data_IF_764122026754
#
_entry.id   IF_764122026754
#
_cell.length_a   1.000
_cell.length_b   1.000
_cell.length_c   1.000
_cell.angle_alpha   90.00
_cell.angle_beta   90.00
_cell.angle_gamma   90.00
#
_symmetry.space_group_name_H-M   'P 1'
#
loop_
_entity.id
_entity.type
_entity.pdbx_description
1 polymer ?
#
# COMPACT_ATOMS: atom_id res chain seq x y z
N UNK A 1 -14.42 17.03 -42.70
CA UNK A 1 -14.07 17.86 -41.32
C UNK A 1 -14.86 16.93 -40.19
N UNK A 2 -15.80 16.82 -40.10
CA UNK A 2 -16.79 16.39 -38.85
C UNK A 2 -16.05 15.34 -38.14
N UNK A 3 -16.05 13.84 -39.35
CA UNK A 3 -15.46 12.91 -38.78
C UNK A 3 -13.78 13.04 -38.79
N UNK A 4 -13.05 13.73 -39.14
CA UNK A 4 -11.79 13.89 -38.41
C UNK A 4 -11.15 14.27 -37.64
N UNK A 5 -12.21 15.42 -37.77
CA UNK A 5 -12.25 16.00 -35.78
C UNK A 5 -12.22 14.77 -35.02
N UNK A 6 -13.82 14.24 -35.06
CA UNK A 6 -14.06 13.13 -33.92
C UNK A 6 -12.85 11.97 -33.90
N UNK A 7 -12.20 11.83 -35.17
CA UNK A 7 -11.55 10.86 -35.05
C UNK A 7 -9.80 11.40 -34.34
N UNK A 8 -9.76 12.34 -34.72
CA UNK A 8 -8.52 13.38 -33.58
C UNK A 8 -8.78 13.43 -32.02
N UNK A 9 -10.44 13.55 -31.76
CA UNK A 9 -10.95 14.03 -30.68
C UNK A 9 -10.54 12.38 -29.94
N UNK A 10 -10.86 11.34 -30.29
CA UNK A 10 -10.52 9.88 -30.00
C UNK A 10 -9.25 9.80 -29.72
N UNK A 11 -8.49 10.08 -30.56
CA UNK A 11 -6.89 9.78 -30.25
C UNK A 11 -6.01 10.20 -29.06
N UNK A 12 -6.45 11.33 -29.26
CA UNK A 12 -6.37 12.72 -27.66
C UNK A 12 -6.70 11.61 -26.69
N UNK A 13 -8.02 11.89 -26.37
CA UNK A 13 -8.43 10.83 -25.38
C UNK A 13 -8.01 9.38 -25.23
N UNK A 14 -7.73 8.62 -25.77
CA UNK A 14 -6.89 7.02 -26.05
C UNK A 14 -5.50 7.90 -25.21
N UNK A 15 -4.72 8.45 -25.94
CA UNK A 15 -3.39 9.04 -25.46
C UNK A 15 -3.69 9.64 -24.20
N UNK A 16 -4.22 10.42 -23.53
CA UNK A 16 -4.70 10.42 -22.40
C UNK A 16 -4.90 9.61 -21.22
N UNK A 17 -5.87 9.12 -21.54
CA UNK A 17 -5.94 8.00 -21.01
C UNK A 17 -5.30 6.72 -20.78
N UNK A 18 -3.79 6.35 -21.75
CA UNK A 18 -2.73 5.40 -21.59
C UNK A 18 -1.67 7.01 -20.42
N UNK A 19 -1.59 8.39 -20.67
CA UNK A 19 -0.98 8.74 -19.88
C UNK A 19 -1.44 9.02 -18.68
N UNK A 20 -2.43 9.09 -18.41
CA UNK A 20 -3.25 8.36 -16.51
C UNK A 20 -2.09 7.11 -16.64
N UNK A 21 -2.72 5.97 -17.37
CA UNK A 21 -2.56 4.67 -16.06
C UNK A 21 -0.86 4.42 -16.27
N UNK A 22 -0.23 5.04 -17.55
CA UNK A 22 1.18 4.69 -17.12
C UNK A 22 2.37 6.02 -16.18
N UNK A 23 1.68 7.04 -16.03
CA UNK A 23 2.11 8.12 -14.70
C UNK A 23 2.61 6.95 -12.95
N UNK A 24 3.04 6.83 -12.69
CA UNK A 24 3.24 6.26 -11.35
C UNK A 24 2.35 7.13 -10.06
N UNK A 25 1.69 6.79 -9.18
CA UNK A 25 1.38 7.58 -8.25
C UNK A 25 2.47 7.73 -7.23
N UNK A 26 2.68 8.72 -6.93
CA UNK A 26 3.90 9.22 -5.80
C UNK A 26 3.46 8.94 -4.70
N UNK A 27 3.47 8.42 -3.66
CA UNK A 27 2.90 8.65 -2.12
C UNK A 27 4.39 9.00 -1.20
N UNK A 28 4.26 9.81 -0.50
CA UNK A 28 4.83 9.99 0.50
C UNK A 28 4.61 10.27 1.85
N UNK A 29 4.63 9.18 2.65
CA UNK A 29 4.47 9.45 4.11
C UNK A 29 5.67 9.44 4.98
N UNK A 30 5.50 11.08 5.76
CA UNK A 30 6.20 11.50 6.95
C UNK A 30 5.36 11.78 8.12
N UNK A 31 6.06 10.79 9.06
CA UNK A 31 5.83 10.71 10.75
C UNK A 31 7.00 10.83 11.57
N UNK A 32 6.93 12.29 12.42
CA UNK A 32 7.80 12.50 13.32
C UNK A 32 7.47 12.69 14.79
N UNK A 33 8.33 11.62 15.63
CA UNK A 33 7.93 11.50 16.72
C UNK A 33 8.47 13.30 18.19
N UNK A 34 7.76 14.40 17.85
CA UNK A 34 8.50 15.18 18.73
C UNK A 34 7.33 15.32 20.34
N UNK A 35 8.50 15.13 21.12
CA UNK A 35 7.68 15.31 22.76
C UNK A 35 6.28 14.13 23.24
N UNK A 36 6.59 13.00 22.56
CA UNK A 36 5.38 12.42 22.58
C UNK A 36 4.33 11.85 21.79
N UNK A 37 3.82 12.74 21.06
CA UNK A 37 3.34 13.25 19.97
C UNK A 37 3.81 12.79 18.81
N UNK A 38 2.99 12.36 17.73
CA UNK A 38 3.37 11.97 16.51
C UNK A 38 2.42 12.70 15.16
N UNK A 39 3.37 13.46 14.91
CA UNK A 39 3.06 15.15 14.10
C UNK A 39 4.01 14.44 12.61
N UNK A 40 3.27 14.81 11.54
CA UNK A 40 3.14 14.32 10.07
C UNK A 40 1.98 14.45 9.04
N UNK A 41 2.39 13.86 8.49
CA UNK A 41 2.12 14.35 6.97
C UNK A 41 1.70 13.07 6.18
N UNK A 42 1.07 12.96 5.06
CA UNK A 42 0.82 11.87 3.94
C UNK A 42 0.57 12.86 3.03
N UNK A 43 1.30 12.39 1.68
CA UNK A 43 1.10 13.25 0.49
C UNK A 43 1.23 11.95 -0.59
N UNK A 44 -0.09 12.56 -1.56
CA UNK A 44 -0.21 11.47 -2.63
C UNK A 44 -0.19 12.02 -3.66
N UNK A 45 0.53 11.97 -4.84
CA UNK A 45 0.55 12.54 -6.04
C UNK A 45 0.20 11.97 -6.96
N UNK A 46 -0.59 12.41 -7.88
CA UNK A 46 -0.77 11.83 -8.77
C UNK A 46 -1.26 12.87 -10.40
N UNK A 47 -0.96 12.73 -11.59
CA UNK A 47 -0.84 13.24 -12.77
C UNK A 47 -0.57 14.63 -12.14
N UNK A 48 -1.74 15.72 -12.48
CA UNK A 48 -1.83 17.05 -11.89
C UNK A 48 -2.75 17.63 -10.66
N UNK A 49 -2.88 16.10 -9.54
CA UNK A 49 -3.24 16.08 -8.19
C UNK A 49 -2.53 15.73 -7.58
N UNK A 50 -2.79 16.65 -6.05
CA UNK A 50 -1.95 16.41 -5.20
C UNK A 50 -3.18 16.37 -3.70
N UNK A 51 -2.88 15.24 -3.52
CA UNK A 51 -3.74 15.09 -2.00
C UNK A 51 -2.49 14.69 -0.23
N UNK A 52 -3.45 16.04 0.37
CA UNK A 52 -2.39 16.15 1.31
C UNK A 52 -3.41 15.80 2.72
N UNK A 53 -3.19 15.37 3.60
CA UNK A 53 -3.40 14.93 5.34
C UNK A 53 -2.46 15.18 6.05
N UNK A 54 -2.21 16.35 6.34
CA UNK A 54 -1.84 16.96 7.39
C UNK A 54 -2.49 16.91 8.82
N UNK A 55 -2.00 16.13 9.27
CA UNK A 55 -2.18 15.15 10.63
C UNK A 55 -2.27 16.65 12.14
N UNK A 56 -1.21 17.71 11.83
CA UNK A 56 -0.81 19.04 12.61
C UNK A 56 -1.84 19.46 12.64
N UNK A 57 -2.29 20.16 11.62
CA UNK A 57 -3.28 20.90 11.57
C UNK A 57 -4.42 20.20 11.34
N UNK A 58 -4.79 19.03 11.38
CA UNK A 58 -5.69 18.01 10.76
C UNK A 58 -6.60 18.41 9.58
N UNK A 59 -5.73 18.51 8.82
CA UNK A 59 -6.35 18.78 7.57
C UNK A 59 -6.24 17.72 6.15
N UNK A 60 -7.52 17.59 5.25
CA UNK A 60 -7.85 16.98 4.21
C UNK A 60 -7.36 18.32 2.84
N UNK A 61 -6.47 18.17 2.40
CA UNK A 61 -6.28 18.89 1.00
C UNK A 61 -6.18 18.38 0.13
N UNK A 62 -6.90 19.27 -0.63
CA UNK A 62 -6.83 18.52 -2.53
C UNK A 62 -6.03 19.75 -3.26
N UNK A 63 -5.20 19.81 -4.19
CA UNK A 63 -4.82 20.76 -4.65
C UNK A 63 -4.13 20.26 -6.10
N UNK A 64 -4.45 21.05 -7.21
CA UNK A 64 -4.18 20.99 -8.47
C UNK A 64 -3.09 21.91 -8.70
N UNK A 65 -2.12 21.24 -9.39
CA UNK A 65 -0.55 21.45 -9.93
C UNK A 65 -0.51 21.67 -11.47
N UNK A 66 -0.97 22.71 -11.46
CA UNK A 66 -0.58 23.07 -13.25
C UNK A 66 0.68 24.11 -13.47
N UNK A 67 1.54 23.27 -13.85
CA UNK A 67 3.09 24.33 -13.99
C UNK A 67 3.92 24.32 -12.88
N UNK A 68 4.21 25.32 -12.60
CA UNK A 68 4.50 26.09 -11.14
C UNK A 68 3.61 26.33 -10.23
N UNK A 69 2.20 26.32 -10.78
CA UNK A 69 1.40 27.09 -9.52
C UNK A 69 0.37 25.80 -9.15
N UNK A 70 -0.20 25.93 -7.99
CA UNK A 70 -0.72 25.24 -6.89
C UNK A 70 -1.95 25.88 -6.63
N UNK A 71 -2.86 25.10 -7.51
CA UNK A 71 -4.48 25.48 -6.70
C UNK A 71 -5.15 25.17 -5.83
N UNK A 72 -5.70 25.49 -4.43
CA UNK A 72 -6.42 25.01 -3.56
C UNK A 72 -7.43 24.21 -4.54
N UNK A 73 -7.78 22.80 -4.26
CA UNK A 73 -9.53 22.70 -5.03
C UNK A 73 -10.15 22.46 -3.66
N UNK A 74 -9.67 21.74 -2.79
CA UNK A 74 -10.54 21.51 -1.38
C UNK A 74 -9.85 21.54 -0.14
N UNK A 75 -10.52 22.08 0.52
CA UNK A 75 -9.94 21.82 2.04
C UNK A 75 -10.84 20.82 3.32
N UNK A 76 -10.55 20.05 3.70
CA UNK A 76 -11.73 19.85 4.63
C UNK A 76 -11.16 19.40 6.43
N UNK A 77 -11.42 19.95 7.07
CA UNK A 77 -10.69 19.75 8.60
C UNK A 77 -11.49 18.61 8.94
N UNK A 78 -10.19 17.63 9.53
CA UNK A 78 -10.69 16.04 9.90
C UNK A 78 -11.29 16.61 11.40
N UNK A 79 -12.60 16.98 11.91
CA UNK A 79 -12.94 16.41 13.05
C UNK A 79 -13.35 15.05 13.49
N UNK A 80 -12.90 15.02 14.41
CA UNK A 80 -13.13 13.51 15.25
C UNK A 80 -14.45 13.68 15.68
N UNK A 81 -15.54 13.23 14.57
CA UNK A 81 -17.07 12.45 15.09
C UNK A 81 -16.81 11.21 15.66
N UNK A 82 -16.62 10.88 16.99
CA UNK A 82 -16.24 9.62 17.66
C UNK A 82 -17.61 8.89 17.32
N UNK A 83 -17.57 8.39 16.17
CA UNK A 83 -18.37 6.94 16.15
C UNK A 83 -17.72 5.90 16.77
N UNK A 84 -18.32 5.54 17.67
CA UNK A 84 -18.24 4.20 19.05
C UNK A 84 -18.51 3.15 17.76
N UNK A 85 -17.75 2.30 17.15
CA UNK A 85 -17.80 1.17 16.61
C UNK A 85 -18.02 0.15 17.70
N UNK A 86 -19.36 -0.06 17.46
CA UNK A 86 -19.82 -1.53 18.14
C UNK A 86 -19.14 -2.05 17.59
N UNK A 87 -18.02 -2.94 18.25
CA UNK A 87 -17.66 -4.34 18.20
C UNK A 87 -19.00 -5.60 18.12
N UNK A 88 -19.06 -5.97 16.79
CA UNK A 88 -19.45 -7.02 16.75
C UNK A 88 -19.00 -7.84 16.85
N UNK A 89 -19.14 -8.51 18.43
CA UNK A 89 -18.46 -10.20 17.89
C UNK A 89 -19.73 -11.20 17.65
N UNK A 90 -19.31 -11.67 16.67
CA UNK A 90 -19.72 -12.91 16.39
C UNK A 90 -19.11 -13.72 15.97
N UNK A 91 -18.28 -14.91 17.07
CA UNK A 91 -18.05 -16.34 17.07
C UNK A 91 -18.72 -16.67 15.95
N UNK A 92 -18.17 -17.38 14.91
CA UNK A 92 -18.93 -18.42 14.27
C UNK A 92 -17.59 -19.69 14.07
N UNK A 93 -17.87 -20.89 15.50
CA UNK A 93 -16.86 -22.05 15.25
C UNK A 93 -17.52 -22.72 13.98
N UNK A 94 -16.99 -23.19 13.18
CA UNK A 94 -17.06 -24.14 12.07
C UNK A 94 -16.27 -23.63 10.85
N UNK A 95 -15.48 -24.73 10.44
CA UNK A 95 -15.66 -26.18 10.68
C UNK A 95 -14.05 -26.89 9.78
N UNK A 96 -13.36 -27.50 10.81
CA UNK A 96 -12.03 -27.93 10.53
C UNK A 96 -12.27 -29.31 9.43
N UNK A 97 -13.54 -29.65 8.93
CA UNK A 97 -13.80 -30.67 8.19
C UNK A 97 -14.03 -29.82 6.36
N UNK A 98 -14.18 -28.84 6.42
CA UNK A 98 -14.18 -28.07 5.23
C UNK A 98 -13.18 -27.82 4.85
N UNK A 99 -11.76 -27.49 5.15
CA UNK A 99 -10.47 -26.98 5.52
C UNK A 99 -9.55 -28.01 4.08
N UNK A 100 -9.59 -28.96 4.76
CA UNK A 100 -8.53 -30.59 4.07
C UNK A 100 -9.54 -30.56 2.49
N UNK A 101 -10.45 -30.80 2.32
CA UNK A 101 -10.91 -31.05 1.34
C UNK A 101 -10.52 -30.05 0.22
N UNK A 102 -11.43 -28.90 0.86
CA UNK A 102 -10.79 -27.37 -0.20
C UNK A 102 -8.94 -27.20 -0.59
N UNK A 103 -8.17 -27.94 0.17
CA UNK A 103 -6.64 -27.82 0.74
C UNK A 103 -6.54 -28.79 -1.29
N UNK A 104 -6.95 -29.85 -0.56
CA UNK A 104 -6.85 -31.19 -1.72
C UNK A 104 -6.94 -30.42 -3.04
N UNK A 105 -8.45 -30.21 -3.07
CA UNK A 105 -8.91 -29.56 -4.68
C UNK A 105 -8.01 -27.97 -4.89
N UNK A 106 -7.03 -26.95 -3.79
CA UNK A 106 -6.37 -25.95 -4.49
C UNK A 106 -4.60 -26.71 -4.59
N UNK A 107 -4.08 -27.52 -4.06
CA UNK A 107 -3.10 -28.06 -4.51
C UNK A 107 -2.43 -28.37 -5.81
N UNK A 108 -3.39 -29.23 -6.74
CA UNK A 108 -2.89 -29.48 -8.11
C UNK A 108 -3.06 -28.34 -8.77
N UNK A 109 -4.64 -27.28 -8.15
CA UNK A 109 -4.69 -26.04 -9.44
C UNK A 109 -3.52 -25.13 -9.23
N UNK A 110 -2.71 -24.93 -7.85
CA UNK A 110 -1.81 -24.64 -7.45
C UNK A 110 -0.31 -24.77 -8.68
N UNK A 111 -0.22 -26.02 -8.18
CA UNK A 111 0.64 -26.81 -8.92
C UNK A 111 1.46 -26.49 -10.33
N UNK A 112 -0.09 -26.51 -10.98
CA UNK A 112 -0.72 -25.94 -12.37
C UNK A 112 -0.22 -24.81 -12.97
N UNK A 113 -0.85 -23.75 -11.67
CA UNK A 113 -0.75 -22.26 -12.35
C UNK A 113 1.01 -22.23 -12.01
N UNK A 114 1.34 -22.25 -11.23
CA UNK A 114 2.86 -22.49 -10.86
C UNK A 114 3.41 -21.02 -11.48
N UNK A 115 4.06 -21.61 -12.51
CA UNK A 115 4.50 -20.40 -13.28
C UNK A 115 3.61 -18.89 -13.75
N UNK A 116 2.65 -18.98 -13.72
CA UNK A 116 1.81 -17.75 -13.59
C UNK A 116 1.66 -17.25 -12.74
N UNK A 117 1.64 -18.15 -11.50
CA UNK A 117 2.19 -17.31 -10.00
C UNK A 117 3.19 -16.59 -9.88
N UNK A 118 3.98 -17.30 -10.38
CA UNK A 118 5.53 -16.47 -9.73
C UNK A 118 5.52 -15.41 -10.60
N UNK A 119 4.90 -15.54 -12.26
CA UNK A 119 4.87 -14.12 -13.26
C UNK A 119 4.07 -12.82 -12.50
N UNK A 120 2.75 -13.33 -11.56
CA UNK A 120 2.07 -12.46 -10.79
C UNK A 120 3.09 -12.01 -9.78
N UNK A 121 3.75 -12.65 -8.89
CA UNK A 121 4.05 -12.15 -7.63
C UNK A 121 5.75 -11.68 -8.17
N UNK A 122 6.08 -11.86 -9.19
CA UNK A 122 7.39 -10.69 -9.81
C UNK A 122 6.84 -9.27 -10.73
N UNK A 123 5.46 -9.56 -10.74
CA UNK A 123 4.83 -8.44 -11.19
C UNK A 123 4.01 -7.30 -9.80
N UNK A 124 3.93 -8.21 -9.10
CA UNK A 124 3.58 -7.20 -7.63
C UNK A 124 4.53 -6.62 -6.87
N UNK A 125 5.76 -7.56 -6.90
CA UNK A 125 7.08 -6.73 -6.59
C UNK A 125 7.66 -5.40 -6.99
N UNK A 126 7.31 -5.87 -8.35
CA UNK A 126 7.20 -3.82 -9.53
C UNK A 126 6.17 -3.06 -9.54
N UNK A 127 4.98 -3.14 -8.36
CA UNK A 127 3.78 -2.40 -8.48
C UNK A 127 4.45 -1.28 -7.30
N UNK A 128 5.19 -1.72 -6.81
CA UNK A 128 5.51 -0.75 -5.60
C UNK A 128 7.18 -0.60 -5.72
N UNK A 129 7.69 0.36 -6.24
CA UNK A 129 9.18 0.52 -5.85
C UNK A 129 9.51 1.94 -4.99
N UNK A 130 9.94 1.90 -3.52
CA UNK A 130 10.41 2.85 -2.48
C UNK A 130 11.78 3.28 -3.41
N UNK A 131 11.29 4.62 -3.22
CA UNK A 131 12.82 5.40 -3.11
C UNK A 131 13.45 5.28 -2.10
N UNK A 132 14.22 5.98 -1.36
CA UNK A 132 14.78 6.31 -0.24
C UNK A 132 13.76 6.40 0.54
N UNK A 133 13.48 5.05 1.58
CA UNK A 133 12.37 5.44 3.15
C UNK A 133 13.41 4.87 3.80
N UNK A 134 13.40 5.41 5.11
CA UNK A 134 13.96 5.06 6.29
C UNK A 134 12.62 5.00 7.27
N UNK A 135 12.66 4.10 8.38
CA UNK A 135 12.35 4.32 9.55
C UNK A 135 13.09 4.16 10.34
N UNK A 136 13.31 4.94 11.52
CA UNK A 136 14.11 4.82 13.07
C UNK A 136 12.68 4.38 14.24
N UNK A 137 13.23 3.27 14.62
CA UNK A 137 12.68 2.68 15.35
C UNK A 137 13.34 2.77 16.96
N UNK A 138 12.76 3.29 18.00
CA UNK A 138 13.20 3.13 19.59
C UNK A 138 12.22 2.27 20.09
N UNK A 139 12.73 1.39 20.49
CA UNK A 139 11.85 0.25 21.68
C UNK A 139 11.80 0.06 22.59
N UNK A 140 11.63 -0.12 23.87
CA UNK A 140 12.03 -0.24 25.01
C UNK A 140 10.85 -0.67 25.56
N UNK A 141 10.59 -1.79 26.23
CA UNK A 141 9.66 -2.22 26.83
C UNK A 141 9.71 -2.65 28.34
N UNK A 142 8.92 -2.68 29.10
CA UNK A 142 9.14 -3.24 30.76
C UNK A 142 10.04 -4.08 31.02
N UNK A 143 10.28 -5.20 30.55
CA UNK A 143 11.15 -5.86 29.97
C UNK A 143 12.07 -6.29 29.21
N UNK A 144 13.40 -6.20 29.46
CA UNK A 144 14.75 -6.21 28.50
C UNK A 144 14.83 -7.44 27.72
N UNK A 145 14.45 -8.67 28.23
CA UNK A 145 14.34 -9.91 27.26
C UNK A 145 12.97 -10.01 26.24
N UNK A 146 11.73 -9.32 26.82
CA UNK A 146 10.68 -8.74 25.85
C UNK A 146 11.00 -7.88 24.73
N UNK A 147 11.85 -6.50 25.25
CA UNK A 147 12.06 -5.82 23.93
C UNK A 147 13.17 -6.27 22.90
N UNK A 148 13.98 -7.04 23.54
CA UNK A 148 15.00 -7.85 22.34
C UNK A 148 14.46 -8.54 21.80
N UNK A 149 12.90 -9.34 21.94
CA UNK A 149 12.12 -10.30 21.25
C UNK A 149 11.65 -9.72 20.30
N UNK A 150 10.94 -8.87 20.44
CA UNK A 150 9.85 -8.03 19.84
C UNK A 150 10.71 -6.94 18.43
N UNK A 151 11.88 -6.59 19.05
CA UNK A 151 12.67 -6.36 18.05
C UNK A 151 13.91 -6.94 17.50
N UNK A 152 13.79 -8.57 17.40
CA UNK A 152 13.83 -9.45 16.37
C UNK A 152 13.01 -9.51 15.59
N UNK A 153 11.84 -9.81 16.13
CA UNK A 153 10.58 -10.15 15.13
C UNK A 153 10.55 -9.01 14.08
N UNK A 154 10.51 -7.62 14.53
CA UNK A 154 10.40 -6.45 13.89
C UNK A 154 11.30 -6.62 12.50
N UNK A 155 12.48 -6.90 12.90
CA UNK A 155 14.07 -7.10 11.85
C UNK A 155 13.66 -8.34 10.92
N UNK A 156 13.89 -9.27 11.31
CA UNK A 156 12.92 -10.18 10.73
C UNK A 156 12.28 -9.93 9.47
N UNK A 157 10.38 -9.50 10.03
CA UNK A 157 9.79 -8.71 9.03
C UNK A 157 10.03 -7.84 8.39
N UNK A 158 10.95 -7.06 8.46
CA UNK A 158 11.25 -6.20 7.63
C UNK A 158 12.46 -6.06 6.91
N UNK A 159 13.76 -6.96 7.23
CA UNK A 159 14.58 -7.60 6.60
C UNK A 159 14.08 -7.58 4.52
N UNK A 160 13.56 -8.48 4.47
CA UNK A 160 13.02 -8.83 3.35
C UNK A 160 12.66 -7.56 2.04
N UNK A 161 12.47 -6.21 2.98
CA UNK A 161 11.86 -5.07 2.37
C UNK A 161 13.28 -3.97 2.21
N UNK A 162 14.56 -4.54 2.95
CA UNK A 162 15.83 -3.47 2.37
C UNK A 162 16.08 -3.79 1.26
N UNK A 163 16.76 -4.62 0.41
CA UNK A 163 16.64 -4.62 -1.35
C UNK A 163 15.22 -3.93 -1.64
N UNK A 164 14.19 -4.17 -1.51
CA UNK A 164 13.44 -3.20 -1.98
C UNK A 164 13.34 -1.27 -1.96
N UNK A 165 14.55 -0.89 -1.13
CA UNK A 165 14.64 0.26 -0.84
C UNK A 165 14.03 1.13 0.52
N UNK A 166 13.72 0.08 1.08
CA UNK A 166 12.99 0.72 2.61
C UNK A 166 13.87 0.23 4.04
N UNK A 167 14.68 1.12 4.61
CA UNK A 167 15.76 1.14 5.26
C UNK A 167 14.76 0.86 6.76
N UNK A 168 15.09 0.09 7.52
CA UNK A 168 14.48 0.07 8.96
C UNK A 168 15.79 0.18 10.04
N UNK A 169 16.21 1.15 10.78
CA UNK A 169 16.67 1.48 11.83
C UNK A 169 15.97 0.47 13.12
N UNK A 170 16.76 -0.31 13.66
CA UNK A 170 15.73 -0.15 15.15
C UNK A 170 16.47 -0.52 15.98
N UNK A 171 16.66 0.76 17.36
CA UNK A 171 17.31 0.96 18.63
C UNK A 171 16.66 0.51 19.48
N UNK A 172 16.81 -1.06 19.96
CA UNK A 172 16.52 -1.48 21.50
C UNK A 172 16.75 -0.86 22.57
N UNK A 173 15.93 -0.23 23.78
CA UNK A 173 16.41 0.93 24.43
C UNK A 173 15.60 -0.38 25.83
N UNK A 174 16.98 -0.66 26.37
CA UNK A 174 16.94 -1.10 27.99
C UNK A 174 16.20 -0.55 29.29
N UNK A 175 16.09 -1.07 30.07
CA UNK A 175 15.12 -0.73 30.90
C UNK A 175 14.51 1.11 31.31
N UNK A 176 13.72 1.01 29.82
CA UNK A 176 12.94 2.33 29.57
C UNK A 176 11.68 1.75 28.53
N UNK A 177 10.80 1.92 29.14
CA UNK A 177 9.40 2.09 28.43
C UNK A 177 9.49 3.21 27.86
N UNK A 178 9.46 2.84 26.49
CA UNK A 178 9.58 4.04 24.78
C UNK A 178 9.25 3.37 24.15
N UNK A 179 8.33 4.30 22.97
CA UNK A 179 8.32 3.83 21.57
C UNK A 179 8.06 5.39 20.62
N UNK A 180 9.42 5.29 20.27
CA UNK A 180 9.59 6.42 19.30
C UNK A 180 9.83 5.84 17.75
N UNK A 181 9.26 6.67 17.04
CA UNK A 181 9.26 6.10 15.68
C UNK A 181 9.02 7.16 14.93
N UNK A 182 10.41 7.39 14.24
CA UNK A 182 10.39 8.58 12.97
C UNK A 182 10.25 7.49 11.67
N UNK A 183 9.61 8.21 10.75
CA UNK A 183 9.36 7.75 9.37
C UNK A 183 9.52 8.34 8.18
N UNK A 184 9.99 8.57 7.32
CA UNK A 184 10.29 8.89 5.90
C UNK A 184 9.42 8.16 4.92
N UNK A 185 8.51 7.42 4.31
CA UNK A 185 8.76 6.69 3.46
C UNK A 185 7.87 6.64 1.95
N UNK A 186 8.80 7.07 0.79
CA UNK A 186 8.65 7.55 -0.51
C UNK A 186 8.35 6.26 -1.33
N UNK A 187 7.27 6.39 -1.97
CA UNK A 187 7.29 5.09 -2.51
C UNK A 187 6.41 5.26 -4.33
N UNK A 188 6.95 5.07 -4.90
CA UNK A 188 6.24 4.73 -6.81
C UNK A 188 5.39 3.81 -6.60
N UNK A 189 3.61 3.77 -7.27
CA UNK A 189 2.67 2.89 -7.14
C UNK A 189 2.61 2.63 -8.81
N UNK A 190 2.71 1.36 -9.42
CA UNK A 190 2.52 1.31 -10.56
C UNK A 190 1.10 1.07 -11.75
N UNK A 191 0.56 1.52 -11.87
CA UNK A 191 -0.60 1.12 -11.94
C UNK A 191 -0.88 0.55 -13.40
N UNK A 192 -0.11 0.73 -14.36
CA UNK A 192 0.07 -0.20 -15.48
C UNK A 192 0.03 -1.85 -15.32
N UNK A 193 1.01 -2.07 -14.13
CA UNK A 193 1.90 -3.05 -13.46
C UNK A 193 0.27 -3.89 -12.77
N UNK A 194 -0.55 -3.21 -12.32
CA UNK A 194 -1.70 -3.45 -11.92
C UNK A 194 -2.91 -4.28 -12.80
N UNK A 195 -2.95 -3.32 -13.69
CA UNK A 195 -3.70 -3.72 -15.11
C UNK A 195 -2.86 -5.29 -15.91
N UNK A 196 -1.93 -5.03 -15.66
CA UNK A 196 -0.84 -6.12 -16.43
C UNK A 196 -1.64 -7.27 -16.03
N UNK A 197 -1.71 -7.58 -13.79
CA UNK A 197 -2.29 -8.63 -13.17
C UNK A 197 -3.27 -8.63 -13.67
N UNK A 198 -4.01 -7.97 -13.81
CA UNK A 198 -5.74 -8.50 -13.81
C UNK A 198 -5.94 -8.77 -15.13
N UNK A 199 -5.31 -8.22 -16.31
CA UNK A 199 -6.11 -9.01 -17.91
C UNK A 199 -5.05 -10.45 -17.32
N UNK A 200 -3.80 -11.02 -16.95
CA UNK A 200 -3.29 -11.77 -17.11
C UNK A 200 -4.69 -13.01 -16.15
N UNK A 201 -5.33 -12.76 -14.75
CA UNK A 201 -5.48 -13.21 -14.31
C UNK A 201 -6.99 -13.32 -15.25
N UNK A 202 -7.11 -12.18 -15.84
CA UNK A 202 -8.45 -12.71 -16.88
C UNK A 202 -8.22 -13.76 -18.49
N UNK A 203 -7.02 -13.68 -18.44
CA UNK A 203 -6.87 -14.32 -19.24
C UNK A 203 -6.72 -16.02 -19.09
N UNK A 204 -5.57 -16.10 -18.31
CA UNK A 204 -5.70 -17.29 -17.62
C UNK A 204 -6.20 -18.34 -17.14
N UNK A 205 -6.75 -19.28 -17.91
CA UNK A 205 -7.86 -20.63 -17.49
C UNK A 205 -7.69 -21.15 -15.92
N UNK A 206 -6.45 -21.48 -16.21
CA UNK A 206 -5.85 -21.83 -14.84
C UNK A 206 -6.40 -21.02 -13.43
N UNK A 207 -5.31 -19.85 -13.81
CA UNK A 207 -5.46 -18.72 -12.70
C UNK A 207 -7.10 -18.46 -12.43
N UNK A 208 -8.12 -18.07 -13.62
CA UNK A 208 -9.08 -18.35 -13.26
C UNK A 208 -10.10 -19.22 -12.16
N UNK A 209 -9.75 -20.36 -12.65
CA UNK A 209 -10.47 -21.67 -12.03
C UNK A 209 -9.91 -21.70 -10.45
N UNK A 210 -8.56 -21.66 -10.21
CA UNK A 210 -7.97 -21.07 -8.87
C UNK A 210 -8.28 -20.15 -7.88
N UNK A 211 -8.65 -19.21 -8.51
CA UNK A 211 -9.60 -17.81 -7.63
C UNK A 211 -11.16 -18.47 -7.84
N UNK A 212 -11.89 -19.07 -8.64
CA UNK A 212 -13.38 -19.73 -8.61
C UNK A 212 -13.19 -20.35 -7.42
N UNK A 213 -12.25 -21.17 -7.28
CA UNK A 213 -11.87 -22.81 -6.05
C UNK A 213 -11.99 -21.86 -4.75
N UNK A 214 -10.70 -21.14 -4.57
CA UNK A 214 -11.00 -19.76 -3.08
C UNK A 214 -11.78 -19.25 -2.70
N UNK A 215 -12.99 -18.75 -3.54
CA UNK A 215 -14.15 -17.79 -3.64
C UNK A 215 -15.28 -18.43 -3.39
N UNK A 216 -15.28 -19.67 -3.99
CA UNK A 216 -16.84 -20.85 -3.99
C UNK A 216 -16.33 -21.20 -2.79
#
# INVERSE_FOLDING_TARGET
MLVQILIISLFILIFLFFYIIFKPVDIHIVFKNYNNDMDGFIYINYSLLEFVIDMDDRLFKTNLNIYSHKFNILTITLNRKNKSLKKDKSSKETDEHNFNETIEKIIPLIIESKEDLLKIIKLLTEICKFKKSYMDINLGLNDNNLTIKLCSMIWAITAPFYPLGLEVLLIPEINKLIIKTDMDISCNIFLYKIIQIIIKIITTKNLRNLIKTIIS
#
